data_IF_845062389650
#
_entry.id   IF_845062389650
#
_cell.length_a   1.000
_cell.length_b   1.000
_cell.length_c   1.000
_cell.angle_alpha   90.00
_cell.angle_beta   90.00
_cell.angle_gamma   90.00
#
_symmetry.space_group_name_H-M   'P 1'
#
loop_
_entity.id
_entity.type
_entity.pdbx_description
1 polymer ?
#
# COMPACT_ATOMS: atom_id res chain seq x y z
N UNK A 1 -5.18 -78.09 -7.01
CA UNK A 1 -5.59 -76.65 -7.65
C UNK A 1 -4.02 -76.01 -7.86
N UNK A 2 -3.36 -76.48 -9.07
CA UNK A 2 -1.94 -75.69 -9.83
C UNK A 2 -1.74 -74.24 -9.61
N UNK A 3 -0.79 -73.95 -9.55
CA UNK A 3 -0.77 -72.44 -9.88
C UNK A 3 0.49 -72.84 -10.11
N UNK A 4 0.62 -72.16 -12.10
CA UNK A 4 1.17 -71.83 -12.96
C UNK A 4 2.33 -70.76 -12.78
N UNK A 5 3.64 -70.99 -12.75
CA UNK A 5 4.79 -70.00 -12.30
C UNK A 5 4.90 -69.38 -13.93
N UNK A 6 4.58 -68.25 -14.53
CA UNK A 6 4.89 -67.65 -15.42
C UNK A 6 6.25 -67.15 -15.70
N UNK A 7 7.71 -67.59 -16.01
CA UNK A 7 9.05 -67.13 -16.11
C UNK A 7 9.20 -66.22 -17.54
N UNK A 8 8.94 -65.02 -17.74
CA UNK A 8 9.46 -64.21 -18.59
C UNK A 8 10.84 -63.59 -18.46
N UNK A 9 11.55 -64.11 -19.16
CA UNK A 9 12.99 -64.12 -19.34
C UNK A 9 13.51 -62.66 -19.63
N UNK A 10 14.03 -61.64 -18.66
CA UNK A 10 14.79 -60.05 -19.34
C UNK A 10 15.95 -60.85 -20.01
N UNK A 11 15.99 -60.24 -21.36
CA UNK A 11 17.26 -60.08 -22.47
C UNK A 11 17.65 -58.85 -21.85
N UNK A 12 18.88 -58.62 -21.35
CA UNK A 12 19.70 -57.67 -21.18
C UNK A 12 20.44 -57.06 -22.56
N UNK A 13 19.73 -56.38 -22.85
CA UNK A 13 20.94 -55.55 -24.59
C UNK A 13 21.87 -54.98 -23.93
N UNK A 14 23.07 -55.18 -24.36
CA UNK A 14 24.32 -54.89 -23.85
C UNK A 14 24.20 -53.56 -24.80
N UNK A 15 24.19 -51.95 -23.86
CA UNK A 15 24.08 -50.53 -24.64
C UNK A 15 25.63 -50.65 -24.35
N UNK A 16 26.29 -50.68 -26.06
CA UNK A 16 27.74 -49.77 -25.90
C UNK A 16 28.39 -48.65 -25.40
N UNK A 17 29.21 -48.63 -23.78
CA UNK A 17 29.56 -47.76 -23.34
C UNK A 17 30.30 -46.10 -24.34
N UNK A 18 30.47 -47.05 -25.55
CA UNK A 18 30.80 -45.61 -26.75
C UNK A 18 29.67 -44.26 -27.07
N UNK A 19 28.22 -45.27 -26.75
CA UNK A 19 27.51 -44.34 -27.06
C UNK A 19 27.09 -43.31 -26.02
N UNK A 20 27.34 -43.42 -24.77
CA UNK A 20 26.76 -43.13 -23.11
C UNK A 20 27.76 -41.65 -23.05
N UNK A 21 29.03 -42.22 -22.97
CA UNK A 21 30.23 -41.23 -23.10
C UNK A 21 30.18 -39.98 -23.80
N UNK A 22 29.39 -40.20 -25.25
CA UNK A 22 29.12 -38.75 -26.30
C UNK A 22 27.59 -38.37 -25.35
N UNK A 23 27.10 -38.91 -24.96
CA UNK A 23 25.68 -38.37 -24.44
C UNK A 23 26.09 -37.41 -23.24
N UNK A 24 27.02 -38.05 -22.50
CA UNK A 24 27.20 -37.25 -21.10
C UNK A 24 27.89 -36.14 -21.47
N UNK A 25 28.86 -35.87 -22.57
CA UNK A 25 29.77 -34.75 -22.94
C UNK A 25 28.93 -33.73 -23.33
N UNK A 26 27.71 -33.87 -24.08
CA UNK A 26 26.73 -33.05 -25.06
C UNK A 26 26.25 -32.50 -23.91
N UNK A 27 25.55 -33.11 -22.84
CA UNK A 27 24.76 -32.68 -21.78
C UNK A 27 25.26 -31.80 -20.78
N UNK A 28 26.90 -32.11 -20.48
CA UNK A 28 27.60 -30.99 -19.73
C UNK A 28 27.93 -29.96 -20.68
N UNK A 29 28.09 -29.61 -21.98
CA UNK A 29 28.54 -28.92 -22.49
C UNK A 29 27.09 -27.90 -22.89
N UNK A 30 26.01 -28.49 -22.56
CA UNK A 30 24.57 -27.71 -22.68
C UNK A 30 24.30 -27.42 -21.58
N UNK A 31 24.84 -28.00 -20.48
CA UNK A 31 24.35 -27.74 -18.45
C UNK A 31 25.48 -25.94 -18.86
N UNK A 32 26.42 -26.07 -18.94
CA UNK A 32 27.34 -25.32 -19.12
C UNK A 32 27.45 -23.79 -19.83
N UNK A 33 26.47 -24.49 -20.69
CA UNK A 33 25.78 -22.59 -21.51
C UNK A 33 24.84 -21.93 -20.90
N UNK A 34 24.21 -22.91 -20.48
CA UNK A 34 22.60 -22.57 -19.91
C UNK A 34 23.28 -21.62 -18.50
N UNK A 35 24.21 -22.19 -17.70
CA UNK A 35 24.19 -21.37 -16.64
C UNK A 35 24.69 -20.01 -16.59
N UNK A 36 25.54 -19.18 -17.99
CA UNK A 36 25.76 -18.71 -18.37
C UNK A 36 24.94 -16.94 -18.88
N UNK A 37 23.39 -17.75 -18.62
CA UNK A 37 22.69 -16.38 -18.85
C UNK A 37 22.23 -16.39 -17.78
N UNK A 38 21.95 -16.55 -16.17
CA UNK A 38 21.50 -15.68 -15.06
C UNK A 38 22.64 -15.01 -14.45
N UNK A 39 22.96 -13.64 -15.53
CA UNK A 39 24.00 -12.62 -15.34
C UNK A 39 22.50 -11.58 -14.77
N UNK A 40 21.72 -12.24 -13.64
CA UNK A 40 20.66 -10.98 -13.05
C UNK A 40 21.45 -9.97 -12.96
N UNK A 41 21.13 -8.92 -14.17
CA UNK A 41 21.52 -7.70 -13.97
C UNK A 41 20.57 -7.21 -12.99
N UNK A 42 21.22 -7.43 -11.45
CA UNK A 42 20.60 -6.50 -10.94
C UNK A 42 20.55 -4.38 -11.30
N UNK A 43 19.61 -4.54 -11.59
CA UNK A 43 19.20 -2.90 -11.91
C UNK A 43 20.09 -2.41 -10.59
N UNK A 44 20.79 -1.31 -10.93
CA UNK A 44 21.56 -0.35 -9.66
C UNK A 44 19.88 0.33 -9.64
N UNK A 45 19.79 0.32 -8.14
CA UNK A 45 18.31 1.15 -7.54
C UNK A 45 18.89 2.92 -8.44
N UNK A 46 17.61 2.97 -8.89
CA UNK A 46 17.21 4.71 -10.05
C UNK A 46 18.05 5.43 -8.85
N UNK A 47 18.74 6.84 -8.72
CA UNK A 47 19.06 7.52 -8.56
C UNK A 47 17.57 8.44 -8.15
N UNK A 48 17.19 9.58 -7.02
CA UNK A 48 15.70 10.18 -7.42
C UNK A 48 16.53 11.44 -6.42
N UNK A 49 16.14 12.45 -7.42
CA UNK A 49 15.88 13.83 -6.49
C UNK A 49 14.50 14.24 -6.12
N UNK A 50 14.61 14.78 -4.60
CA UNK A 50 12.99 14.91 -4.42
C UNK A 50 12.97 16.71 -5.05
N UNK A 51 11.97 16.80 -5.36
CA UNK A 51 11.12 18.24 -5.20
C UNK A 51 10.64 18.28 -4.23
N UNK A 52 10.11 17.94 -3.47
CA UNK A 52 9.24 18.35 -2.20
C UNK A 52 8.87 16.90 -1.51
N UNK A 53 9.48 16.49 -0.16
CA UNK A 53 9.68 15.45 0.79
C UNK A 53 8.77 15.76 1.51
N UNK A 54 7.55 15.69 2.25
CA UNK A 54 6.63 15.98 3.33
C UNK A 54 6.83 15.41 4.34
N UNK A 55 6.94 16.15 5.57
CA UNK A 55 7.32 15.45 6.81
C UNK A 55 6.28 14.32 6.80
N UNK A 56 6.90 13.13 7.43
CA UNK A 56 6.55 11.74 8.05
C UNK A 56 7.00 11.16 8.98
N UNK A 57 6.02 10.31 9.89
CA UNK A 57 6.12 9.65 10.75
C UNK A 57 7.29 8.46 10.12
N UNK A 58 8.29 7.78 11.13
CA UNK A 58 9.16 6.75 10.93
C UNK A 58 8.44 5.59 10.04
N UNK A 59 8.49 4.88 9.12
CA UNK A 59 8.13 3.31 8.27
C UNK A 59 7.67 2.64 9.26
N UNK A 60 6.59 2.34 9.03
CA UNK A 60 6.24 0.91 9.98
C UNK A 60 5.77 -0.42 9.05
N UNK A 61 6.21 -1.43 9.72
CA UNK A 61 5.92 -2.74 9.14
C UNK A 61 4.62 -3.35 9.11
N UNK A 62 3.61 -3.39 8.51
CA UNK A 62 2.59 -4.35 8.60
C UNK A 62 2.88 -6.25 8.58
N UNK A 63 4.12 -6.29 8.19
CA UNK A 63 4.54 -8.24 8.84
C UNK A 63 3.76 -8.89 7.02
N UNK A 64 3.16 -10.13 7.35
CA UNK A 64 2.56 -10.93 6.16
C UNK A 64 0.36 -10.08 6.49
N UNK A 65 0.60 -9.29 7.09
CA UNK A 65 -0.94 -9.16 7.52
C UNK A 65 -1.00 -8.52 6.00
N UNK A 66 -2.86 -8.37 5.75
CA UNK A 66 -3.40 -7.80 4.05
C UNK A 66 -3.97 -5.97 4.63
N UNK A 67 -3.24 -5.39 5.76
CA UNK A 67 -3.83 -4.16 6.19
C UNK A 67 -3.39 -3.29 5.39
N UNK A 68 -2.61 -3.15 4.34
CA UNK A 68 -1.85 -1.87 4.05
C UNK A 68 -2.50 -0.53 4.24
N UNK A 69 -4.21 -0.76 3.70
CA UNK A 69 -5.12 -0.02 3.27
C UNK A 69 -5.37 1.06 4.93
N UNK A 70 -5.03 0.28 6.41
CA UNK A 70 -5.20 0.95 7.16
C UNK A 70 -3.81 1.73 7.79
N UNK A 71 -2.55 0.97 7.34
CA UNK A 71 -1.08 1.92 7.59
C UNK A 71 -1.01 2.99 6.44
N UNK A 72 -1.68 2.83 4.74
CA UNK A 72 -1.77 4.04 4.41
C UNK A 72 -2.12 5.17 4.77
N UNK A 73 -3.60 4.79 5.14
CA UNK A 73 -4.66 5.91 5.69
C UNK A 73 -4.21 6.84 6.79
N UNK A 74 -3.61 6.13 7.73
CA UNK A 74 -3.31 6.25 9.05
C UNK A 74 -2.01 7.46 8.29
N UNK A 75 -0.87 6.66 7.67
CA UNK A 75 0.28 7.54 7.24
C UNK A 75 -0.13 8.88 6.60
N UNK A 76 -1.16 9.31 5.67
CA UNK A 76 -1.64 10.14 5.34
C UNK A 76 -2.41 11.20 6.50
N UNK A 77 -3.17 10.86 7.24
CA UNK A 77 -3.58 12.07 8.59
C UNK A 77 -2.39 12.21 8.97
N UNK A 78 -1.70 11.37 9.57
CA UNK A 78 -0.53 11.66 10.11
C UNK A 78 0.70 12.80 9.50
N UNK A 79 0.57 12.40 8.01
CA UNK A 79 1.43 13.29 7.13
C UNK A 79 0.87 14.89 7.26
N UNK A 80 -0.96 14.85 7.25
CA UNK A 80 -1.80 16.01 7.02
C UNK A 80 -1.41 17.28 8.68
N UNK A 81 -1.18 16.45 9.95
CA UNK A 81 -1.08 16.50 11.09
C UNK A 81 0.62 17.22 11.36
N UNK A 82 1.50 16.46 10.77
CA UNK A 82 3.03 17.03 10.96
C UNK A 82 3.30 18.18 10.09
N UNK A 83 2.48 18.05 8.51
CA UNK A 83 2.37 20.12 7.71
C UNK A 83 2.38 20.70 8.90
N UNK A 84 1.43 20.46 9.89
CA UNK A 84 0.77 21.84 10.64
C UNK A 84 1.86 22.34 12.01
N UNK A 85 3.14 20.86 12.12
CA UNK A 85 3.56 20.97 13.17
C UNK A 85 3.20 20.31 14.38
N UNK A 86 2.09 19.25 14.14
CA UNK A 86 1.70 18.39 15.16
C UNK A 86 2.18 17.22 15.37
N UNK A 87 2.73 16.54 16.43
CA UNK A 87 3.81 15.24 16.65
C UNK A 87 2.34 14.14 16.77
N UNK A 88 1.77 13.64 15.31
CA UNK A 88 0.76 12.79 15.81
C UNK A 88 1.69 11.49 15.06
N UNK A 89 1.57 10.35 15.70
CA UNK A 89 1.65 9.17 14.95
C UNK A 89 1.11 7.53 15.72
N UNK A 90 0.01 7.77 14.81
CA UNK A 90 -1.22 6.24 15.21
C UNK A 90 -0.94 5.33 15.40
N UNK A 91 -1.63 4.44 15.97
CA UNK A 91 -1.19 2.94 15.86
C UNK A 91 -1.98 2.01 15.18
N UNK A 92 -1.38 1.74 13.66
CA UNK A 92 -2.45 0.76 13.24
C UNK A 92 -2.88 -0.73 13.89
N UNK A 93 -2.51 -1.47 14.57
CA UNK A 93 -2.61 -2.22 15.45
C UNK A 93 -4.03 -1.94 16.42
N UNK A 94 -4.31 -0.61 16.28
CA UNK A 94 -5.36 -0.87 17.28
C UNK A 94 -7.18 -0.94 15.84
N UNK A 95 -6.45 -0.33 15.30
CA UNK A 95 -7.46 -0.32 14.30
C UNK A 95 -7.74 -2.11 13.69
N UNK A 96 -6.50 -2.57 13.31
CA UNK A 96 -6.62 -4.50 13.41
C UNK A 96 -6.84 -5.18 14.57
N UNK A 97 -7.37 -4.54 15.55
CA UNK A 97 -7.88 -5.00 16.59
C UNK A 97 -9.69 -5.08 16.60
N UNK A 98 -9.59 -3.61 16.17
CA UNK A 98 -11.00 -3.58 16.22
C UNK A 98 -11.81 -3.68 14.78
N UNK A 99 -10.97 -4.45 13.90
CA UNK A 99 -11.62 -5.55 13.01
C UNK A 99 -12.34 -6.78 13.27
N UNK A 100 -11.23 -7.34 14.61
CA UNK A 100 -12.22 -8.52 15.20
C UNK A 100 -13.64 -8.07 15.54
N UNK A 101 -13.91 -6.99 15.55
CA UNK A 101 -15.75 -6.42 15.63
C UNK A 101 -16.40 -6.35 14.81
N UNK A 102 -16.01 -6.43 13.83
CA UNK A 102 -16.41 -6.06 12.39
C UNK A 102 -17.24 -7.50 11.88
N UNK A 103 -18.60 -8.06 11.67
CA UNK A 103 -18.93 -9.01 11.57
C UNK A 103 -18.65 -9.32 9.89
N UNK A 104 -18.46 -8.21 9.17
CA UNK A 104 -18.33 -8.39 7.68
C UNK A 104 -17.17 -8.08 6.75
N UNK A 105 -16.05 -7.92 8.34
CA UNK A 105 -14.49 -8.08 7.80
C UNK A 105 -14.60 -9.07 7.19
N UNK A 106 -13.70 -9.34 6.46
CA UNK A 106 -13.10 -10.79 5.32
C UNK A 106 -12.29 -11.41 6.50
N UNK A 107 -12.04 -12.69 6.21
CA UNK A 107 -10.95 -13.26 6.94
C UNK A 107 -9.56 -13.13 6.64
N UNK A 108 -9.16 -12.06 5.35
CA UNK A 108 -8.12 -11.98 4.41
C UNK A 108 -7.45 -11.27 5.14
N UNK A 109 -8.50 -10.29 5.99
CA UNK A 109 -8.87 -8.37 6.38
C UNK A 109 -8.61 -7.20 5.58
N UNK A 110 -8.32 -7.85 4.31
CA UNK A 110 -8.49 -6.65 3.01
C UNK A 110 -9.55 -6.25 3.25
N UNK A 111 -9.26 -4.63 3.13
CA UNK A 111 -10.39 -3.71 2.60
C UNK A 111 -9.74 -2.49 1.97
N UNK A 112 -10.54 -1.34 2.08
CA UNK A 112 -10.17 0.22 1.91
C UNK A 112 -9.93 0.88 2.84
N UNK A 113 -8.92 2.10 2.06
CA UNK A 113 -8.84 3.65 3.36
C UNK A 113 -10.12 3.83 4.03
N UNK A 114 -11.34 4.07 2.90
CA UNK A 114 -12.33 4.73 3.53
C UNK A 114 -12.80 4.14 4.71
N UNK A 115 -12.68 2.47 4.86
CA UNK A 115 -13.06 1.80 5.91
C UNK A 115 -12.40 2.24 7.32
N UNK A 116 -10.82 2.34 7.27
CA UNK A 116 -10.28 3.06 8.21
C UNK A 116 -10.66 4.07 9.13
N UNK A 117 -11.35 5.18 8.50
CA UNK A 117 -12.38 6.36 8.60
C UNK A 117 -12.84 6.10 9.24
N UNK A 118 -14.28 4.83 8.93
CA UNK A 118 -15.44 4.40 9.26
C UNK A 118 -14.43 3.77 10.56
N UNK A 119 -13.71 3.32 11.04
CA UNK A 119 -13.26 2.47 11.90
C UNK A 119 -12.78 3.85 13.02
N UNK A 120 -12.18 4.53 12.73
CA UNK A 120 -11.53 5.57 13.66
C UNK A 120 -12.85 6.53 14.03
N UNK A 121 -13.95 6.75 13.15
CA UNK A 121 -15.01 7.40 14.12
C UNK A 121 -15.86 6.29 14.95
N UNK A 122 -16.07 5.02 14.62
CA UNK A 122 -16.78 3.80 15.49
C UNK A 122 -15.88 3.42 16.92
N UNK A 123 -14.68 3.23 16.55
CA UNK A 123 -14.32 2.48 17.58
C UNK A 123 -12.70 3.72 18.29
N UNK A 124 -12.47 4.67 17.48
CA UNK A 124 -11.66 5.72 18.11
C UNK A 124 -10.18 5.31 17.46
N UNK A 125 -9.04 5.73 18.07
CA UNK A 125 -7.47 5.68 17.74
C UNK A 125 -6.84 5.58 19.08
N UNK A 126 -5.51 5.31 19.07
CA UNK A 126 -5.01 5.28 19.85
C UNK A 126 -3.26 5.38 19.32
N UNK A 127 -2.33 6.23 19.85
CA UNK A 127 -0.73 6.88 19.81
C UNK A 127 -0.23 5.13 19.56
N UNK A 128 0.67 4.82 18.94
CA UNK A 128 1.42 4.32 17.76
C UNK A 128 2.43 3.46 19.65
N UNK A 129 2.86 4.37 20.51
CA UNK A 129 4.04 4.35 21.42
C UNK A 129 2.73 3.19 22.77
N UNK A 130 1.53 3.58 22.41
CA UNK A 130 0.56 2.87 23.03
C UNK A 130 -0.12 1.47 22.88
N UNK A 131 0.09 1.16 21.71
CA UNK A 131 -0.10 -0.27 21.18
C UNK A 131 0.69 -0.43 20.13
N UNK A 132 2.12 -1.10 20.25
CA UNK A 132 2.89 -1.38 18.88
C UNK A 132 2.71 -2.78 18.25
N UNK A 133 1.82 -3.37 18.81
CA UNK A 133 1.22 -4.71 18.19
C UNK A 133 0.13 -5.08 18.54
N UNK A 134 -0.93 -6.04 18.01
CA UNK A 134 -1.99 -6.53 17.85
C UNK A 134 -2.44 -7.34 19.01
N UNK A 135 -1.43 -8.14 19.24
CA UNK A 135 -1.88 -8.63 20.50
C UNK A 135 -1.82 -8.00 22.08
N UNK A 136 -1.56 -6.71 22.17
CA UNK A 136 -1.30 -5.84 23.05
C UNK A 136 -2.94 -5.16 23.39
N UNK A 137 -3.17 -5.02 24.82
CA UNK A 137 -4.26 -5.10 24.90
C UNK A 137 -5.23 -3.30 24.30
N UNK A 138 -6.17 -3.60 23.61
CA UNK A 138 -6.60 -1.74 23.52
C UNK A 138 -6.74 -0.76 24.79
N UNK A 139 -6.17 -0.08 24.77
CA UNK A 139 -5.99 0.97 25.94
C UNK A 139 -7.53 1.85 26.20
N UNK A 140 -7.97 1.90 26.69
CA UNK A 140 -9.18 2.13 27.40
C UNK A 140 -9.15 3.99 27.51
N UNK A 141 -7.73 4.64 27.63
CA UNK A 141 -7.57 5.89 27.71
C UNK A 141 -5.94 6.59 26.70
N UNK A 142 -6.14 7.44 26.42
CA UNK A 142 -5.30 8.17 25.33
C UNK A 142 -4.86 9.26 26.25
N UNK A 143 -3.30 8.87 26.27
CA UNK A 143 -2.82 10.47 27.29
C UNK A 143 -2.17 11.50 26.31
N UNK A 144 -2.40 12.32 26.11
CA UNK A 144 -1.78 13.37 25.14
C UNK A 144 -1.81 14.93 25.80
N UNK A 145 -0.69 15.77 25.54
CA UNK A 145 -0.76 16.74 25.88
C UNK A 145 -1.08 17.07 27.29
N UNK A 146 -0.70 16.46 28.17
CA UNK A 146 -0.91 16.22 29.71
C UNK A 146 -2.80 16.59 30.19
N UNK A 147 -3.55 15.61 28.79
CA UNK A 147 -5.14 15.65 29.00
C UNK A 147 -4.75 14.15 29.02
N UNK A 148 -6.30 14.01 29.11
CA UNK A 148 -6.87 12.15 29.11
C UNK A 148 -7.84 12.32 28.16
N UNK A 149 -8.00 11.60 26.81
CA UNK A 149 -9.07 11.68 26.49
C UNK A 149 -9.91 9.63 26.04
N UNK A 150 -11.10 9.59 26.05
CA UNK A 150 -11.17 8.26 25.61
C UNK A 150 -10.39 8.04 23.71
N UNK A 151 -10.86 7.18 23.18
CA UNK A 151 -9.76 6.57 22.09
C UNK A 151 -10.51 7.51 20.86
N UNK A 152 -12.31 7.48 21.05
CA UNK A 152 -13.32 7.99 20.58
C UNK A 152 -12.98 9.50 20.18
N UNK A 153 -12.50 10.11 21.73
CA UNK A 153 -12.03 11.80 21.68
C UNK A 153 -11.10 11.93 20.45
N UNK A 154 -10.06 11.17 20.95
CA UNK A 154 -8.66 11.17 20.25
C UNK A 154 -8.80 11.27 18.83
N UNK A 155 -9.89 9.92 18.44
CA UNK A 155 -9.57 9.76 16.90
C UNK A 155 -10.41 11.54 16.36
N UNK A 156 -11.55 11.63 16.97
CA UNK A 156 -12.36 13.41 16.81
C UNK A 156 -10.93 14.47 16.40
N UNK A 157 -9.73 14.43 17.39
CA UNK A 157 -8.81 15.71 17.47
C UNK A 157 -8.17 15.36 16.30
N UNK A 158 -8.03 14.02 15.96
CA UNK A 158 -6.88 13.42 14.41
C UNK A 158 -7.43 13.67 13.06
N UNK A 159 -8.70 13.20 13.06
CA UNK A 159 -9.20 13.07 11.96
C UNK A 159 -10.88 13.31 12.73
N UNK A 160 -11.66 14.70 12.11
CA UNK A 160 -12.79 14.92 12.03
C UNK A 160 -13.66 14.07 11.01
N UNK A 161 -15.24 13.69 11.58
CA UNK A 161 -15.94 12.68 10.81
C UNK A 161 -16.12 13.92 9.35
N UNK A 162 -15.79 13.22 8.61
CA UNK A 162 -16.31 13.77 7.55
C UNK A 162 -14.95 14.97 6.62
N UNK A 163 -14.03 14.77 7.33
CA UNK A 163 -12.86 15.57 7.23
C UNK A 163 -12.35 14.96 5.56
N UNK A 164 -12.18 14.17 5.41
CA UNK A 164 -11.94 13.57 3.95
C UNK A 164 -12.81 13.45 2.91
N UNK A 165 -12.16 13.36 1.86
CA UNK A 165 -12.95 13.11 0.62
C UNK A 165 -12.01 11.83 0.17
N UNK A 166 -13.04 10.39 -0.41
CA UNK A 166 -12.97 9.42 -1.57
C UNK A 166 -13.06 9.64 -2.61
N UNK A 167 -12.13 9.65 -3.90
CA UNK A 167 -12.10 9.95 -5.23
C UNK A 167 -11.87 8.87 -5.77
N UNK A 168 -12.00 8.49 -7.21
CA UNK A 168 -12.10 7.46 -8.06
C UNK A 168 -12.19 8.01 -9.39
N UNK A 169 -11.39 7.31 -10.50
CA UNK A 169 -11.62 7.58 -12.01
C UNK A 169 -12.36 6.23 -12.33
N UNK A 170 -13.10 6.50 -13.17
CA UNK A 170 -14.00 5.28 -13.74
C UNK A 170 -14.55 5.86 -14.52
N UNK A 171 -14.27 5.58 -16.04
CA UNK A 171 -14.67 5.91 -17.38
C UNK A 171 -16.28 5.84 -17.68
N UNK A 172 -16.77 4.32 -17.20
CA UNK A 172 -18.20 3.61 -17.07
C UNK A 172 -18.88 4.27 -16.63
N UNK A 173 -19.16 5.26 -15.17
CA UNK A 173 -19.30 5.62 -14.28
C UNK A 173 -19.56 7.28 -14.47
N UNK A 174 -20.92 8.03 -13.97
CA UNK A 174 -20.94 9.40 -14.48
C UNK A 174 -19.66 10.37 -13.26
N UNK A 175 -19.29 11.33 -14.27
CA UNK A 175 -18.08 12.13 -13.65
C UNK A 175 -18.51 13.23 -12.49
N UNK A 176 -18.55 13.50 -11.45
CA UNK A 176 -18.58 14.78 -10.64
C UNK A 176 -20.12 13.73 -10.27
N UNK A 177 -20.24 12.58 -9.73
CA UNK A 177 -21.30 12.22 -9.05
C UNK A 177 -20.45 10.72 -7.74
N UNK A 178 -21.60 10.58 -6.96
CA UNK A 178 -20.75 9.68 -6.13
C UNK A 178 -20.83 8.12 -6.37
N UNK A 179 -20.18 7.30 -6.60
CA UNK A 179 -20.46 5.90 -7.52
C UNK A 179 -19.83 4.68 -6.27
N UNK A 180 -20.40 3.18 -6.44
CA UNK A 180 -19.81 2.95 -5.26
C UNK A 180 -18.30 2.44 -6.16
N UNK A 181 -17.32 2.33 -5.54
CA UNK A 181 -15.99 1.35 -5.64
C UNK A 181 -16.39 0.04 -6.05
N UNK A 182 -16.13 -0.73 -7.37
CA UNK A 182 -16.94 -1.77 -7.39
C UNK A 182 -15.37 -3.21 -7.08
N UNK A 183 -14.99 -2.82 -6.22
CA UNK A 183 -13.88 -4.15 -5.88
C UNK A 183 -13.82 -4.98 -4.43
N UNK A 184 -13.18 -6.26 -5.03
CA UNK A 184 -14.14 -7.61 -3.43
C UNK A 184 -13.47 -6.71 -2.16
N UNK A 185 -12.31 -6.08 -2.27
CA UNK A 185 -11.79 -5.66 -0.78
C UNK A 185 -12.74 -4.09 0.01
N UNK A 186 -14.06 -3.53 -1.16
CA UNK A 186 -15.20 -2.16 -0.78
C UNK A 186 -16.11 -2.93 0.24
N UNK A 187 -15.93 -4.09 0.87
CA UNK A 187 -16.72 -5.04 1.78
C UNK A 187 -18.18 -4.02 2.46
N UNK A 188 -17.70 -2.62 2.52
CA UNK A 188 -18.43 -1.75 3.52
C UNK A 188 -19.59 -1.33 2.31
N UNK A 189 -18.99 -1.07 0.80
CA UNK A 189 -19.91 -0.56 0.18
C UNK A 189 -19.85 0.83 -0.16
N UNK A 190 -18.25 0.99 0.59
CA UNK A 190 -18.43 3.35 0.44
C UNK A 190 -18.32 3.24 -1.08
N UNK A 191 -18.76 4.48 -0.83
CA UNK A 191 -19.03 5.26 -2.02
C UNK A 191 -18.32 6.47 -2.08
N UNK A 192 -17.41 6.77 -3.56
CA UNK A 192 -16.42 7.50 -3.69
C UNK A 192 -17.35 8.27 -4.87
N UNK A 193 -16.25 10.13 -4.83
CA UNK A 193 -16.41 10.82 -6.00
C UNK A 193 -15.81 10.23 -6.65
N UNK A 194 -16.51 10.27 -8.05
CA UNK A 194 -15.79 9.59 -9.13
C UNK A 194 -15.57 10.81 -10.32
N UNK A 195 -13.82 11.13 -10.54
CA UNK A 195 -13.92 12.38 -11.18
C UNK A 195 -12.81 11.70 -12.43
N UNK A 196 -12.44 12.48 -13.68
CA UNK A 196 -11.63 12.28 -14.54
C UNK A 196 -10.22 12.02 -14.55
N UNK A 197 -9.56 11.12 -14.66
CA UNK A 197 -8.05 10.70 -14.28
C UNK A 197 -7.14 12.29 -14.48
N UNK A 198 -6.76 12.76 -14.87
CA UNK A 198 -6.65 14.06 -15.12
C UNK A 198 -6.82 14.98 -14.04
N UNK A 199 -8.14 15.49 -13.94
CA UNK A 199 -8.73 15.89 -12.43
C UNK A 199 -8.17 15.15 -11.29
N UNK A 200 -8.08 14.04 -10.98
CA UNK A 200 -7.33 13.45 -9.70
C UNK A 200 -6.11 13.31 -9.70
N UNK A 201 -5.32 13.19 -10.70
CA UNK A 201 -3.75 13.67 -10.84
C UNK A 201 -3.32 14.98 -10.42
N UNK A 202 -4.15 15.61 -10.88
CA UNK A 202 -3.50 17.12 -10.88
C UNK A 202 -3.86 17.65 -9.77
N UNK A 203 -5.03 17.05 -8.90
CA UNK A 203 -5.63 17.32 -7.32
C UNK A 203 -4.70 16.82 -6.14
N UNK A 204 -4.32 15.58 -6.89
CA UNK A 204 -2.98 14.51 -5.94
C UNK A 204 -1.70 15.69 -5.80
N UNK A 205 -1.45 15.83 -7.41
CA UNK A 205 -0.13 16.51 -7.18
C UNK A 205 -0.35 17.86 -6.65
N UNK A 206 -1.11 19.08 -6.63
CA UNK A 206 -1.14 19.75 -5.64
C UNK A 206 -1.47 19.81 -4.52
N UNK A 207 -1.82 18.84 -3.99
CA UNK A 207 -2.37 18.69 -2.53
C UNK A 207 -0.78 18.28 -1.82
N UNK A 208 -0.20 17.18 -2.88
CA UNK A 208 1.58 17.13 -2.22
C UNK A 208 2.47 18.51 -2.15
N UNK A 209 2.17 18.93 -3.49
CA UNK A 209 3.32 19.80 -3.49
C UNK A 209 2.50 21.17 -2.37
N UNK A 210 1.55 21.20 -1.72
CA UNK A 210 0.93 21.91 -0.33
C UNK A 210 0.85 21.25 0.95
N UNK A 211 1.93 20.36 0.76
CA UNK A 211 2.29 19.42 2.03
C UNK A 211 1.02 18.28 2.63
N UNK A 212 -0.05 18.31 2.11
CA UNK A 212 -1.12 17.25 2.43
C UNK A 212 -0.77 16.42 2.43
N UNK A 213 -1.33 15.58 3.40
CA UNK A 213 -1.26 13.96 3.07
C UNK A 213 -2.10 13.21 2.34
N UNK A 214 -1.97 12.05 1.47
CA UNK A 214 -2.77 11.61 0.36
C UNK A 214 -2.37 10.19 0.52
N UNK A 215 -3.75 9.50 1.07
CA UNK A 215 -3.72 7.95 0.75
C UNK A 215 -4.10 7.89 -1.11
N UNK A 216 -3.55 6.49 -0.72
CA UNK A 216 -3.21 5.83 -2.76
C UNK A 216 -3.58 4.52 -2.67
N UNK A 217 -4.01 4.11 -3.68
CA UNK A 217 -4.65 2.69 -3.57
C UNK A 217 -5.04 2.50 -5.20
N UNK A 218 -3.88 1.11 -5.60
CA UNK A 218 -4.29 0.09 -6.51
C UNK A 218 -5.12 -1.43 -6.11
N UNK A 219 -4.99 -1.89 -7.51
CA UNK A 219 -5.83 -3.13 -6.88
C UNK A 219 -5.24 -4.31 -6.43
N UNK A 220 -4.63 -4.16 -5.20
CA UNK A 220 -3.40 -4.99 -4.89
C UNK A 220 -2.84 -4.42 -3.48
N UNK A 221 -2.65 -2.95 -2.92
CA UNK A 221 -2.12 -2.27 -2.24
C UNK A 221 -2.37 -0.91 -2.43
N UNK A 222 -2.22 -0.30 -1.02
CA UNK A 222 -1.82 1.04 -0.64
C UNK A 222 -0.79 1.35 0.11
N UNK A 223 -0.79 2.61 0.29
CA UNK A 223 0.48 3.40 0.50
C UNK A 223 -0.11 5.12 0.93
N UNK A 224 0.66 5.57 1.15
CA UNK A 224 0.49 7.21 1.66
C UNK A 224 1.39 8.10 0.61
N UNK A 225 1.13 8.76 0.20
CA UNK A 225 1.86 9.78 -0.84
C UNK A 225 2.64 11.27 0.32
N UNK A 226 3.97 10.66 0.19
CA UNK A 226 4.60 11.52 0.83
C UNK A 226 5.56 12.57 0.09
N UNK A 227 5.43 12.67 -1.29
CA UNK A 227 6.32 13.91 -1.92
C UNK A 227 6.57 13.64 -3.56
N UNK A 228 6.84 14.45 -3.73
CA UNK A 228 7.33 14.41 -5.52
C UNK A 228 9.15 14.22 -6.10
N UNK A 229 9.38 13.36 -6.59
CA UNK A 229 10.63 13.59 -7.05
C UNK A 229 10.84 12.89 -8.34
N UNK A 230 12.38 13.19 -9.14
CA UNK A 230 12.44 12.83 -10.19
C UNK A 230 14.09 12.46 -10.60
N UNK A 231 14.12 11.38 -11.66
CA UNK A 231 14.87 9.99 -11.73
C UNK A 231 16.48 11.07 -12.36
N UNK A 232 17.50 10.15 -13.38
CA UNK A 232 18.20 11.62 -13.96
C UNK A 232 17.90 11.97 -15.04
N UNK A 233 16.76 11.10 -15.42
CA UNK A 233 16.46 11.52 -16.96
C UNK A 233 15.44 12.73 -16.89
N UNK A 234 14.70 13.16 -15.89
CA UNK A 234 14.07 14.02 -15.55
C UNK A 234 12.28 13.54 -15.71
N UNK A 235 12.14 12.24 -15.15
CA UNK A 235 11.00 11.51 -14.82
C UNK A 235 10.48 11.75 -13.88
N UNK A 236 9.09 12.47 -13.77
CA UNK A 236 8.54 12.38 -12.34
C UNK A 236 8.03 11.27 -11.92
N UNK A 237 8.36 11.26 -10.40
CA UNK A 237 7.52 10.46 -9.59
C UNK A 237 6.67 10.97 -8.53
N UNK A 238 5.98 10.23 -7.87
CA UNK A 238 5.49 10.21 -6.67
C UNK A 238 6.44 9.49 -5.69
N UNK A 239 6.98 10.10 -4.69
CA UNK A 239 7.44 9.38 -3.10
C UNK A 239 6.20 8.57 -2.47
N UNK A 240 5.96 7.36 -2.34
CA UNK A 240 5.38 6.70 -1.60
C UNK A 240 5.96 5.90 -0.32
N UNK A 241 5.40 6.19 0.88
CA UNK A 241 5.44 6.57 2.01
C UNK A 241 5.12 4.41 2.48
N UNK A 242 5.31 3.42 2.66
CA UNK A 242 4.95 1.79 2.12
C UNK A 242 4.87 1.51 3.75
N UNK A 243 4.86 0.15 3.77
CA UNK A 243 4.15 -0.54 5.49
C UNK A 243 5.38 -1.53 5.28
N UNK A 244 5.86 -1.73 4.88
CA UNK A 244 7.09 -3.16 4.84
C UNK A 244 8.49 -2.69 5.58
N UNK A 245 8.43 -2.04 6.57
CA UNK A 245 9.73 -1.54 6.94
C UNK A 245 10.53 -1.21 6.51
N UNK A 246 11.70 -0.74 6.87
CA UNK A 246 13.00 -0.17 6.44
C UNK A 246 13.82 -0.79 5.70
N UNK A 247 13.80 -2.19 5.55
CA UNK A 247 14.68 -3.14 5.16
C UNK A 247 14.37 -3.19 3.70
N UNK A 248 14.48 -2.66 3.25
CA UNK A 248 14.11 -2.82 1.76
C UNK A 248 14.24 -1.42 0.95
N UNK A 249 15.14 -1.42 -0.45
CA UNK A 249 15.57 -0.38 -0.90
C UNK A 249 14.71 1.02 -0.53
N UNK A 250 15.41 1.82 -0.90
CA UNK A 250 15.34 3.41 -0.51
C UNK A 250 14.73 3.58 1.21
N UNK A 251 14.82 2.50 1.95
CA UNK A 251 14.54 2.43 3.57
C UNK A 251 12.76 2.85 3.59
N UNK A 252 12.32 2.18 2.76
CA UNK A 252 11.08 1.86 3.09
C UNK A 252 9.95 2.65 2.37
N UNK A 253 10.58 3.92 1.21
CA UNK A 253 9.85 4.15 0.42
C UNK A 253 9.92 4.05 -0.66
N UNK A 254 8.71 3.95 -2.05
CA UNK A 254 8.44 3.47 -2.82
C UNK A 254 8.52 4.77 -3.65
N UNK A 255 8.73 4.69 -5.74
CA UNK A 255 8.77 5.64 -6.67
C UNK A 255 7.59 4.97 -7.69
N UNK A 256 6.64 5.59 -7.54
CA UNK A 256 5.82 5.28 -8.81
C UNK A 256 6.09 6.44 -9.91
N UNK A 257 5.68 6.30 -11.45
CA UNK A 257 5.99 7.39 -11.87
C UNK A 257 4.55 8.04 -12.45
N UNK A 258 4.81 9.14 -12.41
CA UNK A 258 3.18 9.29 -12.81
C UNK A 258 2.64 8.77 -13.54
N UNK A 259 3.22 8.17 -15.22
CA UNK A 259 2.77 7.77 -16.15
C UNK A 259 2.20 6.22 -15.41
N UNK A 260 2.34 5.81 -14.21
CA UNK A 260 1.86 4.62 -13.65
C UNK A 260 1.03 4.67 -12.58
N UNK A 261 1.18 5.93 -12.01
CA UNK A 261 -0.18 6.67 -11.19
C UNK A 261 -0.82 6.16 -12.11
N UNK A 262 -1.66 7.12 -12.75
CA UNK A 262 -2.42 6.90 -13.91
C UNK A 262 -2.92 5.84 -14.24
N UNK A 263 -2.37 4.80 -14.26
CA UNK A 263 -2.56 3.63 -15.24
C UNK A 263 -3.07 3.03 -14.09
N UNK A 264 -2.43 3.17 -12.90
CA UNK A 264 -2.54 1.61 -11.71
C UNK A 264 -3.80 2.04 -10.45
N UNK A 265 -4.30 3.84 -10.18
CA UNK A 265 -4.73 4.58 -9.19
C UNK A 265 -6.38 3.58 -9.63
N UNK A 266 -6.94 3.22 -8.29
CA UNK A 266 -8.09 2.94 -8.64
C UNK A 266 -8.67 4.28 -7.12
N UNK A 267 -8.29 4.98 -6.05
CA UNK A 267 -9.29 5.70 -5.34
C UNK A 267 -7.53 6.05 -4.75
N UNK A 268 -7.87 7.27 -4.49
CA UNK A 268 -7.41 8.10 -3.83
C UNK A 268 -8.19 8.92 -2.58
N UNK A 269 -7.77 8.80 -1.41
CA UNK A 269 -8.81 9.61 0.06
C UNK A 269 -7.26 10.85 0.20
N UNK A 270 -7.75 12.04 0.23
CA UNK A 270 -7.51 13.69 0.72
C UNK A 270 -8.31 14.15 1.50
N UNK A 271 -8.30 15.47 2.45
CA UNK A 271 -8.61 16.52 2.67
C UNK A 271 -9.65 16.62 2.20
N UNK A 272 -10.57 17.29 2.41
CA UNK A 272 -11.55 18.30 1.24
C UNK A 272 -11.12 19.49 1.14
N UNK A 273 -10.28 19.72 2.33
CA UNK A 273 -9.07 21.53 2.37
C UNK A 273 -8.09 20.97 1.75
N UNK A 274 -7.18 19.88 1.10
CA UNK A 274 -6.81 19.46 0.23
C UNK A 274 -7.11 19.58 -1.34
N UNK A 275 -8.35 18.63 -1.78
CA UNK A 275 -9.14 18.99 -2.71
C UNK A 275 -9.85 20.26 -2.97
N UNK A 276 -10.27 20.68 -2.15
CA UNK A 276 -11.03 21.93 -2.43
C UNK A 276 -10.00 23.26 -2.78
N UNK A 277 -9.34 23.27 -2.11
CA UNK A 277 -8.52 24.49 -1.36
C UNK A 277 -8.98 25.21 -0.11
N UNK A 278 -8.31 26.00 0.58
CA UNK A 278 -8.21 26.56 1.52
C UNK A 278 -9.53 27.75 0.84
N UNK A 279 -11.01 28.04 2.05
CA UNK A 279 -11.72 29.00 1.54
C UNK A 279 -10.88 30.36 1.85
N UNK A 280 -10.65 31.21 0.80
CA UNK A 280 -10.09 32.35 0.58
C UNK A 280 -8.48 32.35 0.20
N UNK A 281 -8.04 30.92 -0.76
CA UNK A 281 -7.46 31.28 -1.09
C UNK A 281 -7.27 31.51 -3.17
N UNK A 282 -6.65 32.99 -3.98
CA UNK A 282 -7.20 32.54 -4.90
C UNK A 282 -6.82 31.26 -5.83
N UNK A 283 -7.82 31.26 -6.47
CA UNK A 283 -7.75 29.76 -7.70
C UNK A 283 -6.30 30.26 -8.53
N UNK A 284 -5.63 29.67 -8.33
CA UNK A 284 -4.47 29.52 -9.38
C UNK A 284 -5.05 29.46 -10.74
N UNK A 285 -5.08 30.33 -11.59
CA UNK A 285 -5.49 30.60 -13.13
C UNK A 285 -4.91 29.17 -13.51
#
# INVERSE_FOLDING_TARGET
>A
MKIEEDRRSYRWQRVSAKGLLSSISLYLLLSSFISITFLSCTEKPKHFTHEVLNRMTPIKDQGDSETCWIYAMLAAIETEHLAWGDSVNLSPYYIEKMLEQEPQCPKSKRGEPTTTLRLLEKYGICGYDAMRNVKTPAPKWVFMLGATYTPQEFARSVCKPGEYIALMSDDDKPYYEESELEVPDNWLHDRYLNIPMDTLFAKTERAVLQHHGVCWEDKGHAMAIVGIAHDDEGEKYFIMKNSWGTDRPYGGLEYISFDQFKKTTIAVEMTKEAFWGRKGSPNPK
#
